data_IF_699351264259
#
_entry.id   IF_699351264259
#
_cell.length_a   1.000
_cell.length_b   1.000
_cell.length_c   1.000
_cell.angle_alpha   90.00
_cell.angle_beta   90.00
_cell.angle_gamma   90.00
#
_symmetry.space_group_name_H-M   'P 1'
#
loop_
_entity.id
_entity.type
_entity.pdbx_description
1 polymer ?
#
# COMPACT_ATOMS: atom_id res chain seq x y z
N UNK A 1 -2.68 -11.35 25.04
CA UNK A 1 -3.32 -10.74 24.11
C UNK A 1 -2.88 -9.80 23.48
N UNK A 2 -2.89 -9.36 22.52
CA UNK A 2 -1.65 -8.13 22.06
C UNK A 2 -3.20 -6.94 22.28
N UNK A 3 -2.85 -5.86 22.51
CA UNK A 3 -3.82 -4.64 22.73
C UNK A 3 -3.91 -4.01 21.46
N UNK A 4 -5.04 -3.54 20.66
CA UNK A 4 -4.80 -2.66 19.70
C UNK A 4 -5.63 -2.30 19.80
N UNK A 5 -5.42 -0.71 19.41
CA UNK A 5 -6.40 0.70 19.33
C UNK A 5 -6.23 0.92 17.69
N UNK A 6 -7.28 0.97 17.00
CA UNK A 6 -7.76 1.58 15.67
C UNK A 6 -8.04 3.19 15.75
N UNK A 7 -7.76 3.74 15.70
CA UNK A 7 -8.22 5.66 15.42
C UNK A 7 -8.29 5.70 14.30
N UNK A 8 -9.50 5.92 14.33
CA UNK A 8 -10.08 6.19 12.50
C UNK A 8 -10.80 5.09 11.95
N UNK A 9 -11.35 4.40 13.39
CA UNK A 9 -11.79 3.04 12.91
C UNK A 9 -12.73 3.10 12.33
N UNK A 10 -13.59 4.19 11.96
CA UNK A 10 -15.00 4.22 10.68
C UNK A 10 -14.65 4.60 9.49
N UNK A 11 -13.15 4.89 9.04
CA UNK A 11 -12.94 5.16 7.55
C UNK A 11 -12.68 3.59 6.64
N UNK A 12 -12.22 4.16 5.45
CA UNK A 12 -12.46 2.48 4.52
C UNK A 12 -11.62 1.78 4.97
N UNK A 13 -10.12 2.21 5.38
CA UNK A 13 -9.16 1.00 5.46
C UNK A 13 -9.43 0.80 7.45
N UNK A 14 -10.10 1.81 7.94
CA UNK A 14 -9.78 1.42 9.43
C UNK A 14 -10.81 0.43 10.05
N UNK A 15 -11.69 0.83 8.79
CA UNK A 15 -13.09 -0.77 9.24
C UNK A 15 -12.69 -1.81 8.49
N UNK A 16 -11.92 -2.05 7.74
CA UNK A 16 -11.42 -2.90 7.35
C UNK A 16 -10.25 -3.81 8.52
N UNK A 17 -9.44 -3.52 8.65
CA UNK A 17 -8.13 -3.59 9.45
C UNK A 17 -9.28 -4.59 10.69
N UNK A 18 -10.06 -3.35 10.93
CA UNK A 18 -11.15 -4.20 12.56
C UNK A 18 -11.90 -5.17 12.24
N UNK A 19 -12.49 -5.02 11.08
CA UNK A 19 -13.44 -6.71 11.17
C UNK A 19 -12.18 -7.34 10.87
N UNK A 20 -11.07 -7.57 10.45
CA UNK A 20 -10.19 -8.49 10.14
C UNK A 20 -9.57 -8.84 12.09
N UNK A 21 -9.07 -7.88 12.50
CA UNK A 21 -8.68 -8.10 13.44
C UNK A 21 -10.02 -8.82 14.97
N UNK A 22 -10.86 -8.57 14.39
CA UNK A 22 -12.06 -8.84 15.16
C UNK A 22 -12.18 -10.34 15.43
N UNK A 23 -11.85 -11.44 14.40
CA UNK A 23 -11.68 -12.78 14.40
C UNK A 23 -10.45 -13.14 15.04
N UNK A 24 -9.74 -12.50 14.87
CA UNK A 24 -8.06 -13.13 15.93
C UNK A 24 -8.28 -13.23 17.11
N UNK A 25 -8.09 -14.45 17.31
CA UNK A 25 -8.21 -14.87 19.34
C UNK A 25 -6.62 -14.24 19.97
N UNK A 26 -6.09 -14.08 19.72
CA UNK A 26 -4.55 -13.41 20.03
C UNK A 26 -5.11 -11.65 19.83
N UNK A 27 -5.97 -11.21 20.02
CA UNK A 27 -6.15 -9.93 19.68
C UNK A 27 -7.00 -8.90 20.39
N UNK A 28 -6.78 -8.04 21.08
CA UNK A 28 -7.73 -7.27 22.05
C UNK A 28 -8.22 -5.89 21.69
N UNK A 29 -8.95 -5.92 20.84
CA UNK A 29 -9.88 -4.40 20.25
C UNK A 29 -9.78 -3.44 21.25
N UNK A 30 -9.19 -2.41 21.95
CA UNK A 30 -9.49 -1.61 22.69
C UNK A 30 -10.26 -0.52 21.38
N UNK A 31 -11.66 0.13 22.74
CA UNK A 31 -12.67 1.00 22.12
C UNK A 31 -12.91 1.95 22.90
N UNK A 32 -13.20 3.11 22.18
CA UNK A 32 -13.67 4.75 22.78
C UNK A 32 -15.11 4.36 22.32
N UNK A 33 -15.34 5.14 23.06
CA UNK A 33 -16.86 5.61 22.98
C UNK A 33 -17.60 6.64 21.66
N UNK A 34 -18.48 6.58 21.47
CA UNK A 34 -18.45 7.03 20.02
C UNK A 34 -18.38 8.90 20.46
N UNK A 35 -18.85 9.09 21.65
CA UNK A 35 -19.00 10.98 21.80
C UNK A 35 -17.51 11.02 21.99
N UNK A 36 -16.43 9.89 22.75
CA UNK A 36 -15.47 10.88 22.87
C UNK A 36 -14.21 10.40 21.79
N UNK A 37 -14.33 9.89 21.08
CA UNK A 37 -13.31 9.49 19.74
C UNK A 37 -12.77 10.75 19.34
N UNK A 38 -13.16 12.04 19.55
CA UNK A 38 -12.22 13.62 19.06
C UNK A 38 -11.70 13.75 20.69
N UNK A 39 -11.71 13.25 21.70
CA UNK A 39 -11.70 13.74 22.51
C UNK A 39 -10.04 13.38 22.98
N UNK A 40 -9.16 14.35 22.94
CA UNK A 40 -8.05 14.43 23.12
C UNK A 40 -7.67 13.24 24.56
N UNK A 41 -7.72 13.30 25.05
CA UNK A 41 -7.42 13.02 26.74
C UNK A 41 -7.67 11.50 26.84
N UNK A 42 -8.87 11.26 25.78
CA UNK A 42 -9.53 9.63 26.16
C UNK A 42 -9.07 8.94 25.00
N UNK A 43 -8.80 9.49 24.00
CA UNK A 43 -7.57 9.25 22.70
C UNK A 43 -6.50 8.47 23.53
N UNK A 44 -5.05 9.44 23.99
CA UNK A 44 -4.35 9.38 25.00
C UNK A 44 -3.95 8.57 25.50
N UNK A 45 -5.03 8.27 26.43
CA UNK A 45 -5.27 7.14 27.09
C UNK A 45 -5.37 5.72 26.48
N UNK A 46 -6.11 5.74 25.58
CA UNK A 46 -6.38 4.48 24.45
C UNK A 46 -5.35 4.14 24.00
N UNK A 47 -4.24 5.16 23.38
CA UNK A 47 -2.93 4.81 22.81
C UNK A 47 -1.81 4.66 24.33
N UNK A 48 -2.22 4.94 25.22
CA UNK A 48 -0.95 4.45 26.00
C UNK A 48 -1.57 2.97 26.80
N UNK A 49 -2.43 2.29 26.68
CA UNK A 49 -2.67 1.16 27.58
C UNK A 49 -3.00 0.20 25.63
N UNK A 50 -2.49 0.82 24.57
CA UNK A 50 -2.22 -0.33 23.68
C UNK A 50 -0.93 -0.72 23.49
N UNK A 51 -0.28 -1.95 22.71
CA UNK A 51 0.35 -2.57 22.33
C UNK A 51 0.71 -1.93 20.66
N UNK A 52 -0.56 -2.09 20.43
CA UNK A 52 -0.13 -1.33 18.65
C UNK A 52 -1.23 -0.63 18.41
N UNK A 53 -0.83 0.86 18.06
CA UNK A 53 -1.95 1.51 17.46
C UNK A 53 -2.26 1.87 15.84
N UNK A 54 -3.06 1.65 15.30
CA UNK A 54 -3.17 1.94 13.66
C UNK A 54 -3.92 3.42 13.72
N UNK A 55 -3.39 4.22 12.82
CA UNK A 55 -3.81 5.85 12.84
C UNK A 55 -4.40 5.77 11.23
N UNK A 56 -5.75 5.46 11.39
CA UNK A 56 -6.95 5.78 9.97
C UNK A 56 -7.19 6.77 9.88
N UNK A 57 -6.38 8.20 10.11
CA UNK A 57 -6.84 9.11 9.81
C UNK A 57 -6.36 10.26 8.74
N UNK A 58 -6.63 11.34 8.51
CA UNK A 58 -6.61 13.03 7.46
C UNK A 58 -5.11 12.62 8.30
N UNK A 59 -3.99 13.49 7.25
CA UNK A 59 -2.80 13.56 7.46
C UNK A 59 -2.11 14.64 8.59
N UNK A 60 -3.25 15.74 8.74
CA UNK A 60 -3.05 16.71 10.40
C UNK A 60 -3.72 15.92 11.68
N UNK A 61 -4.95 15.18 11.47
CA UNK A 61 -4.94 14.36 12.78
C UNK A 61 -4.48 13.04 13.07
N UNK A 62 -3.49 12.63 11.78
CA UNK A 62 -2.66 11.72 12.49
C UNK A 62 -1.35 12.34 12.85
N UNK A 63 -0.31 13.36 12.56
CA UNK A 63 0.40 13.96 13.31
C UNK A 63 0.01 14.20 14.71
N UNK A 64 -1.21 15.18 14.98
CA UNK A 64 -1.68 15.55 16.22
C UNK A 64 -1.77 13.84 16.92
N UNK A 65 -2.07 13.02 16.65
CA UNK A 65 -2.80 11.31 17.30
C UNK A 65 -0.84 11.20 17.24
N UNK A 66 -0.49 11.39 16.95
CA UNK A 66 1.57 11.28 17.04
C UNK A 66 1.73 11.91 18.74
N UNK A 67 1.16 13.50 18.26
CA UNK A 67 1.66 14.02 19.73
C UNK A 67 1.31 13.53 20.64
N UNK A 68 -0.29 13.31 20.97
CA UNK A 68 -0.99 12.48 21.97
C UNK A 68 -0.19 11.37 22.17
N UNK A 69 0.60 10.35 21.58
CA UNK A 69 1.03 9.44 21.58
C UNK A 69 2.20 8.99 22.57
N UNK A 70 2.93 10.59 22.27
CA UNK A 70 4.09 10.67 22.72
C UNK A 70 5.73 9.74 22.46
N UNK A 71 6.02 9.44 23.83
CA UNK A 71 7.05 8.81 24.31
C UNK A 71 6.84 7.25 24.78
N UNK A 72 5.25 6.91 24.09
CA UNK A 72 4.83 5.64 24.97
C UNK A 72 5.49 4.56 23.55
N UNK A 73 5.71 3.47 24.55
CA UNK A 73 6.02 2.13 23.50
C UNK A 73 4.97 1.76 22.90
N UNK A 74 3.72 2.50 22.21
CA UNK A 74 2.81 1.73 21.86
C UNK A 74 3.80 1.83 20.21
N UNK A 75 3.72 0.00 19.22
CA UNK A 75 4.01 0.53 18.15
C UNK A 75 2.51 1.52 17.10
N UNK A 76 3.38 1.93 16.33
CA UNK A 76 2.53 3.10 15.92
C UNK A 76 2.75 2.64 13.95
N UNK A 77 1.51 1.83 13.81
CA UNK A 77 1.01 1.75 12.28
C UNK A 77 0.49 2.78 11.63
N UNK A 78 0.95 4.15 10.85
CA UNK A 78 0.46 4.78 10.12
C UNK A 78 -0.14 4.48 8.72
N UNK A 79 -1.32 4.68 8.49
CA UNK A 79 -2.02 4.30 7.12
C UNK A 79 -2.37 5.98 6.61
N UNK A 80 -1.42 6.98 6.64
CA UNK A 80 -2.24 8.36 6.29
C UNK A 80 -0.53 8.52 5.03
N UNK A 81 -0.58 9.66 4.37
CA UNK A 81 0.39 10.41 3.71
C UNK A 81 1.49 11.18 4.62
N UNK A 82 0.95 11.18 6.13
CA UNK A 82 1.74 12.18 6.87
C UNK A 82 3.52 11.62 7.15
N UNK A 83 3.79 10.60 7.08
CA UNK A 83 4.97 10.36 7.61
C UNK A 83 5.62 8.86 6.29
N UNK A 84 4.65 8.82 5.31
CA UNK A 84 5.44 8.14 5.15
C UNK A 84 7.22 8.35 4.04
N UNK A 85 7.34 9.35 4.50
CA UNK A 85 8.85 10.33 3.31
C UNK A 85 9.85 10.63 4.68
N UNK A 86 8.81 10.46 5.39
CA UNK A 86 9.89 11.22 7.02
C UNK A 86 10.53 10.02 7.91
N UNK A 87 11.98 10.76 7.45
CA UNK A 87 13.47 9.63 8.27
C UNK A 87 13.12 9.30 9.59
N UNK A 88 12.27 9.58 10.79
CA UNK A 88 12.10 8.71 11.81
C UNK A 88 11.22 8.16 11.68
N UNK A 89 10.36 7.40 10.72
CA UNK A 89 9.53 6.31 10.48
C UNK A 89 9.72 5.68 10.01
N UNK A 90 9.78 4.28 9.90
CA UNK A 90 9.91 3.12 8.92
C UNK A 90 8.69 3.04 7.82
N UNK A 91 9.22 2.86 6.49
CA UNK A 91 8.16 2.93 5.31
C UNK A 91 7.72 1.08 5.91
N UNK A 92 6.32 1.12 5.35
CA UNK A 92 5.83 -0.56 5.52
C UNK A 92 5.87 -1.34 4.08
N UNK A 93 6.80 -1.52 3.42
CA UNK A 93 6.76 -2.00 2.90
C UNK A 93 7.68 -3.20 2.72
N UNK A 94 7.40 -4.40 3.70
CA UNK A 94 8.44 -5.41 4.11
C UNK A 94 9.46 -5.97 3.43
N UNK A 95 8.79 -6.29 1.76
CA UNK A 95 9.55 -7.43 0.53
C UNK A 95 10.70 -6.07 -0.01
N UNK A 96 10.61 -5.18 0.57
CA UNK A 96 12.25 -4.29 0.07
C UNK A 96 13.31 -4.99 0.72
N UNK A 97 14.50 -4.75 0.21
CA UNK A 97 15.74 -5.27 0.83
C UNK A 97 16.37 -4.73 2.11
N UNK A 98 16.30 -5.59 3.14
CA UNK A 98 15.96 -5.27 4.48
C UNK A 98 15.25 -4.69 5.10
N UNK A 99 14.14 -4.45 4.52
CA UNK A 99 12.88 -3.69 4.99
C UNK A 99 12.68 -4.49 6.44
N UNK A 100 11.89 -5.96 6.19
CA UNK A 100 10.91 -6.61 7.07
C UNK A 100 12.11 -6.43 8.28
N UNK A 101 13.97 -6.62 8.38
CA UNK A 101 14.47 -6.11 9.55
C UNK A 101 14.08 -5.41 10.59
N UNK A 102 14.05 -4.05 9.52
CA UNK A 102 13.98 -3.29 9.90
C UNK A 102 12.21 -2.59 10.75
N UNK A 103 11.66 -3.05 10.11
CA UNK A 103 9.92 -3.52 10.55
C UNK A 103 9.91 -3.85 11.72
N UNK A 104 10.63 -5.23 12.08
CA UNK A 104 11.04 -6.12 13.23
C UNK A 104 11.10 -5.14 14.23
N UNK A 105 12.07 -4.13 14.07
CA UNK A 105 12.69 -3.69 15.10
C UNK A 105 11.83 -2.10 15.51
N UNK A 106 10.92 -1.40 14.56
CA UNK A 106 10.10 -0.17 14.70
C UNK A 106 9.15 0.12 15.41
N UNK A 107 8.91 1.11 15.87
CA UNK A 107 7.99 1.75 16.66
C UNK A 107 7.28 2.52 16.18
N UNK A 108 7.41 3.25 14.91
CA UNK A 108 6.63 4.06 14.14
C UNK A 108 7.00 3.63 12.59
N UNK A 109 5.88 3.04 12.02
CA UNK A 109 5.66 2.66 10.49
C UNK A 109 4.91 3.80 9.70
N UNK A 110 5.14 3.79 8.52
CA UNK A 110 4.78 3.96 8.05
C UNK A 110 3.93 3.26 6.86
N UNK A 111 2.89 2.99 6.56
CA UNK A 111 2.23 1.90 5.64
C UNK A 111 2.56 2.62 4.20
N UNK A 112 2.36 1.94 3.09
CA UNK A 112 2.45 2.57 1.77
C UNK A 112 0.76 2.83 1.58
N UNK A 113 0.95 4.24 0.01
CA UNK A 113 0.01 4.14 -0.25
C UNK A 113 -0.19 3.40 -1.53
N UNK A 114 -1.84 2.64 -1.94
CA UNK A 114 -1.71 1.86 -2.85
C UNK A 114 -1.36 2.01 -4.18
N UNK A 115 -0.83 3.15 -4.82
CA UNK A 115 -0.51 3.50 -6.08
C UNK A 115 0.88 3.10 -5.67
N UNK A 116 1.40 3.90 -4.75
CA UNK A 116 2.94 3.72 -4.46
C UNK A 116 3.35 2.32 -4.25
N UNK A 117 2.83 1.34 -3.36
CA UNK A 117 2.90 0.13 -3.10
C UNK A 117 3.29 -0.32 -4.96
N UNK A 118 2.66 -0.33 -5.18
CA UNK A 118 2.58 -1.19 -6.94
C UNK A 118 3.95 -0.71 -7.61
N UNK A 119 4.14 0.76 -7.94
CA UNK A 119 4.91 1.51 -8.44
C UNK A 119 6.51 0.88 -7.43
N UNK A 120 6.54 0.96 -6.43
CA UNK A 120 7.92 0.89 -5.58
C UNK A 120 8.34 -0.69 -5.89
N UNK A 121 7.40 -1.77 -5.67
CA UNK A 121 7.20 -2.94 -6.24
C UNK A 121 7.91 -3.18 -7.15
N UNK A 122 7.23 -2.33 -8.03
CA UNK A 122 8.61 -2.47 -9.31
C UNK A 122 9.44 -1.77 -9.86
N UNK A 123 9.69 -1.12 -8.86
CA UNK A 123 11.17 0.28 -9.41
C UNK A 123 12.15 0.32 -8.66
N UNK A 124 11.99 -0.12 -7.35
CA UNK A 124 13.02 0.00 -5.89
C UNK A 124 14.07 -0.85 -6.41
N UNK A 125 13.15 -2.84 -6.76
CA UNK A 125 14.27 -3.71 -6.81
C UNK A 125 15.33 -3.51 -8.02
N UNK A 126 15.12 -2.98 -9.01
CA UNK A 126 16.10 -2.34 -10.41
C UNK A 126 16.57 -1.81 -10.37
N UNK A 127 16.45 -0.25 -9.37
CA UNK A 127 17.54 0.71 -8.94
C UNK A 127 18.25 0.20 -8.14
N UNK A 128 18.02 -0.55 -6.93
CA UNK A 128 18.38 -1.44 -5.58
C UNK A 128 19.67 -2.62 -6.36
N UNK A 129 19.56 -3.19 -7.78
CA UNK A 129 20.07 -3.98 -8.36
C UNK A 129 21.18 -3.19 -9.51
N UNK A 130 20.69 -1.76 -9.30
CA UNK A 130 21.46 -0.90 -10.53
C UNK A 130 21.33 -1.11 -12.00
N UNK A 131 20.02 -2.02 -11.94
CA UNK A 131 19.52 -2.39 -13.28
C UNK A 131 18.69 -1.06 -13.92
N UNK A 132 18.40 -0.13 -13.27
CA UNK A 132 17.72 1.29 -13.62
C UNK A 132 18.46 2.06 -12.83
N UNK A 133 18.91 3.11 -13.63
CA UNK A 133 19.42 4.45 -13.18
C UNK A 133 18.71 5.19 -12.04
N UNK A 134 18.84 5.92 -11.12
CA UNK A 134 17.98 7.06 -10.60
C UNK A 134 18.01 8.24 -11.07
N UNK A 135 18.35 8.25 -12.10
CA UNK A 135 18.03 9.21 -13.75
C UNK A 135 16.68 9.32 -14.41
N UNK A 136 16.78 7.97 -13.98
CA UNK A 136 15.53 7.10 -15.55
C UNK A 136 14.05 7.92 -15.25
N UNK A 137 13.53 8.84 -16.36
CA UNK A 137 12.83 9.52 -16.57
C UNK A 137 11.20 8.29 -16.80
N UNK A 138 10.31 8.07 -15.66
CA UNK A 138 9.69 7.10 -16.14
C UNK A 138 8.27 7.45 -15.94
N UNK A 139 7.24 6.28 -16.74
CA UNK A 139 5.64 6.86 -16.67
C UNK A 139 5.08 5.35 -15.56
N UNK A 140 4.18 5.97 -15.36
CA UNK A 140 3.18 4.76 -15.00
C UNK A 140 2.10 4.79 -15.02
N UNK A 141 0.98 4.03 -15.42
CA UNK A 141 -0.04 3.94 -15.36
C UNK A 141 -0.74 3.55 -14.44
N UNK A 142 -1.85 3.72 -13.37
CA UNK A 142 -2.34 2.72 -12.74
C UNK A 142 -3.71 2.72 -12.36
N UNK A 143 -4.24 1.80 -12.32
CA UNK A 143 -5.82 0.99 -12.50
C UNK A 143 -6.13 0.87 -11.61
N UNK A 144 -6.93 1.36 -10.81
CA UNK A 144 -7.82 1.41 -9.51
C UNK A 144 -9.22 0.99 -9.46
N UNK A 145 -9.59 0.31 -8.45
CA UNK A 145 -11.16 0.07 -8.33
C UNK A 145 -11.67 1.23 -7.40
N UNK A 146 -12.62 1.99 -7.57
CA UNK A 146 -12.94 3.24 -6.67
C UNK A 146 -13.23 3.26 -5.02
N UNK A 147 -13.16 2.08 -4.40
CA UNK A 147 -13.09 1.69 -2.94
C UNK A 147 -11.69 2.92 -2.66
N UNK A 148 -10.45 2.98 -3.45
CA UNK A 148 -9.81 3.48 -2.79
C UNK A 148 -9.80 5.11 -2.56
N UNK A 149 -10.93 5.89 -3.14
CA UNK A 149 -11.24 6.98 -2.79
C UNK A 149 -12.04 7.31 -1.41
N UNK A 150 -12.14 5.96 -0.98
CA UNK A 150 -12.75 6.07 0.61
C UNK A 150 -14.76 6.30 0.44
N UNK A 151 -15.28 6.85 1.45
CA UNK A 151 -16.41 6.69 1.61
C UNK A 151 -17.41 7.29 0.74
N UNK A 152 -16.54 8.97 0.60
CA UNK A 152 -17.29 9.51 -0.24
C UNK A 152 -17.00 9.18 -2.07
N UNK A 153 -16.40 8.75 -2.70
CA UNK A 153 -16.15 8.01 -3.77
C UNK A 153 -16.88 6.84 -3.95
N UNK A 154 -17.07 5.97 -2.55
CA UNK A 154 -18.02 5.01 -2.83
C UNK A 154 -19.09 5.06 -2.89
N UNK A 155 -19.64 6.10 -2.26
CA UNK A 155 -21.05 6.38 -2.41
C UNK A 155 -21.54 7.42 -3.48
N UNK A 156 -20.62 7.66 -3.85
CA UNK A 156 -20.54 8.59 -5.91
C UNK A 156 -20.79 7.08 -6.18
N UNK A 157 -20.11 6.64 -6.84
CA UNK A 157 -20.45 5.26 -7.68
C UNK A 157 -21.52 4.21 -7.72
N UNK A 158 -21.43 4.36 -5.79
CA UNK A 158 -22.95 3.09 -6.07
C UNK A 158 -24.24 4.01 -5.98
N UNK A 159 -24.37 5.66 -6.45
CA UNK A 159 -25.50 6.08 -6.51
C UNK A 159 -25.92 5.69 -7.80
N UNK A 160 -26.93 5.45 -8.28
CA UNK A 160 -27.43 5.06 -9.76
C UNK A 160 -27.63 6.37 -10.73
N UNK A 161 -27.67 7.62 -9.80
CA UNK A 161 -27.91 8.56 -10.64
C UNK A 161 -26.45 9.02 -11.42
N UNK A 162 -25.63 8.44 -11.01
CA UNK A 162 -24.03 8.61 -11.39
C UNK A 162 -24.06 7.38 -12.24
N UNK A 163 -24.43 6.95 -12.61
CA UNK A 163 -24.72 5.64 -13.28
C UNK A 163 -23.71 5.63 -14.57
N UNK A 164 -24.73 6.50 -15.96
CA UNK A 164 -24.05 7.07 -16.80
C UNK A 164 -22.47 7.37 -17.09
N UNK A 165 -22.36 8.35 -15.81
CA UNK A 165 -21.20 9.43 -15.82
C UNK A 165 -19.99 8.63 -15.37
N UNK A 166 -20.00 8.01 -14.31
CA UNK A 166 -19.50 6.72 -14.14
C UNK A 166 -18.63 5.64 -14.19
N UNK A 167 -19.38 5.14 -15.79
CA UNK A 167 -19.36 3.82 -16.06
C UNK A 167 -17.75 3.64 -16.36
N UNK A 168 -17.28 4.71 -17.44
CA UNK A 168 -16.11 4.61 -17.77
C UNK A 168 -14.96 5.21 -17.24
N UNK A 169 -13.63 4.42 -17.68
CA UNK A 169 -12.49 4.63 -16.68
C UNK A 169 -11.85 6.01 -16.65
N UNK A 170 -11.48 6.80 -15.70
CA UNK A 170 -11.24 8.22 -15.58
C UNK A 170 -9.85 8.19 -14.98
N UNK A 171 -9.17 9.46 -16.08
CA UNK A 171 -7.85 10.05 -15.15
C UNK A 171 -7.82 10.87 -13.97
N UNK A 172 -7.36 10.53 -13.17
CA UNK A 172 -7.34 11.84 -12.32
C UNK A 172 -5.99 12.46 -11.54
N UNK A 173 -5.75 13.36 -11.08
CA UNK A 173 -4.77 13.69 -10.87
C UNK A 173 -3.66 14.03 -11.46
N UNK A 174 -4.29 15.14 -12.26
CA UNK A 174 -3.63 16.05 -13.91
C UNK A 174 -2.82 17.20 -13.60
N UNK A 175 -2.78 17.31 -12.49
CA UNK A 175 -1.80 18.87 -11.64
C UNK A 175 -0.41 17.68 -11.84
N UNK A 176 0.00 16.23 -11.82
CA UNK A 176 0.80 16.17 -11.35
C UNK A 176 1.28 16.37 -10.01
N UNK A 177 0.76 16.71 -8.75
CA UNK A 177 0.80 16.99 -7.44
C UNK A 177 0.36 15.54 -6.71
N UNK A 178 0.09 15.00 -7.12
CA UNK A 178 -0.55 13.55 -6.64
C UNK A 178 0.20 12.76 -5.35
N UNK A 179 -0.63 13.25 -3.66
CA UNK A 179 0.22 12.59 -2.85
C UNK A 179 1.38 11.45 -2.20
N UNK A 180 0.69 10.79 -3.53
CA UNK A 180 1.91 9.30 -3.65
C UNK A 180 3.06 10.05 -4.48
N UNK A 181 3.48 10.75 -5.37
CA UNK A 181 4.55 10.93 -5.86
C UNK A 181 5.76 10.95 -5.01
N UNK A 182 6.21 11.82 -3.60
CA UNK A 182 6.79 11.60 -2.72
C UNK A 182 7.68 10.68 -2.74
N UNK A 183 6.56 9.30 -1.97
CA UNK A 183 7.38 8.05 -1.98
C UNK A 183 7.37 7.45 -3.37
N UNK A 184 6.86 7.72 -4.44
CA UNK A 184 7.35 6.76 -5.68
C UNK A 184 8.49 7.30 -5.96
N UNK A 185 8.93 8.67 -5.81
CA UNK A 185 10.20 8.91 -5.87
C UNK A 185 11.64 8.56 -4.63
N UNK A 186 10.74 9.03 -3.71
CA UNK A 186 12.03 8.73 -2.34
C UNK A 186 11.98 7.25 -2.20
N UNK A 187 11.25 6.39 -2.22
CA UNK A 187 11.34 5.08 -1.63
C UNK A 187 12.61 4.31 -2.64
N UNK A 188 12.23 3.99 -3.97
CA UNK A 188 13.02 3.54 -5.06
C UNK A 188 14.58 4.43 -5.07
N UNK A 189 14.28 5.65 -4.78
CA UNK A 189 15.69 6.65 -4.81
C UNK A 189 16.01 7.25 -6.16
N UNK A 190 14.67 7.48 -6.56
CA UNK A 190 15.04 8.29 -8.12
C UNK A 190 15.29 9.73 -7.95
N UNK A 191 15.96 10.29 -8.60
CA UNK A 191 16.11 11.88 -8.82
C UNK A 191 15.06 12.35 -9.27
N UNK A 192 13.89 12.00 -9.71
CA UNK A 192 12.39 12.42 -10.43
C UNK A 192 11.60 11.79 -10.09
N UNK A 193 10.36 12.56 -9.72
CA UNK A 193 9.22 11.67 -9.48
C UNK A 193 8.97 10.87 -10.93
N UNK A 194 7.96 10.04 -10.89
CA UNK A 194 7.43 9.44 -12.60
C UNK A 194 6.34 10.50 -12.89
N UNK A 195 6.16 10.48 -14.39
CA UNK A 195 4.83 10.78 -14.76
C UNK A 195 3.59 9.81 -14.32
N UNK A 196 2.90 10.29 -13.80
CA UNK A 196 1.86 9.64 -12.84
C UNK A 196 0.40 9.28 -13.64
N UNK A 197 -0.21 8.70 -14.15
CA UNK A 197 -1.64 8.58 -14.62
C UNK A 197 -2.12 7.86 -14.00
N UNK A 198 -2.71 8.33 -13.13
CA UNK A 198 -4.36 7.22 -12.05
C UNK A 198 -5.05 7.25 -12.61
N UNK A 199 -5.77 6.29 -12.62
CA UNK A 199 -6.85 5.47 -13.49
C UNK A 199 -7.93 4.85 -12.64
N UNK A 200 -9.24 5.79 -11.91
CA UNK A 200 -10.46 5.03 -11.01
C UNK A 200 -11.04 4.42 -12.53
N UNK A 201 -12.19 3.38 -12.05
CA UNK A 201 -12.98 2.74 -12.67
C UNK A 201 -13.83 2.12 -12.13
N UNK A 202 -14.79 1.47 -12.69
CA UNK A 202 -16.57 1.52 -12.40
C UNK A 202 -16.14 0.24 -11.67
N UNK A 203 -15.51 -0.65 -10.90
CA UNK A 203 -15.35 -1.52 -9.97
C UNK A 203 -14.64 -1.47 -8.98
N UNK A 204 -15.12 -2.24 -7.55
CA UNK A 204 -15.00 -1.54 -6.38
C UNK A 204 -13.81 -2.08 -5.79
N UNK A 205 -12.98 -3.02 -6.31
CA UNK A 205 -11.47 -3.19 -5.48
C UNK A 205 -11.30 -3.88 -6.58
N UNK A 206 -9.35 -4.18 -6.47
CA UNK A 206 -8.28 -4.42 -7.44
C UNK A 206 -7.82 -3.33 -8.27
N UNK A 207 -6.88 -3.68 -8.58
CA UNK A 207 -5.59 -2.72 -8.74
C UNK A 207 -4.36 -2.83 -9.87
N UNK A 208 -4.55 -2.46 -10.95
CA UNK A 208 -2.84 -2.49 -11.55
C UNK A 208 -1.73 -1.38 -11.84
N UNK A 209 -0.87 -1.84 -11.85
CA UNK A 209 0.13 -0.48 -11.96
C UNK A 209 0.91 -1.09 -12.84
N UNK A 210 1.41 -0.10 -13.78
CA UNK A 210 2.00 -0.45 -15.10
C UNK A 210 3.08 0.21 -15.30
N UNK A 211 3.68 0.38 -15.33
CA UNK A 211 5.43 0.94 -15.80
C UNK A 211 5.99 0.47 -16.72
N UNK A 212 5.64 1.60 -18.09
CA UNK A 212 6.46 1.33 -19.47
C UNK A 212 7.73 1.31 -19.43
N UNK A 213 8.61 1.01 -19.87
CA UNK A 213 9.96 0.94 -20.00
C UNK A 213 10.84 0.57 -21.26
N UNK A 214 11.10 1.68 -21.94
CA UNK A 214 12.13 1.34 -23.24
C UNK A 214 13.20 0.40 -22.54
N UNK A 215 13.50 -0.83 -23.18
CA UNK A 215 14.37 -1.74 -22.34
C UNK A 215 16.16 -1.01 -22.38
N UNK A 216 16.18 0.28 -23.25
CA UNK A 216 17.78 0.83 -23.37
C UNK A 216 17.69 1.65 -21.84
N UNK A 217 16.81 1.59 -21.29
CA UNK A 217 16.92 2.00 -19.77
C UNK A 217 17.37 1.44 -18.84
N UNK A 218 17.48 0.15 -19.01
CA UNK A 218 17.83 -1.11 -18.73
C UNK A 218 19.68 -1.32 -18.51
N UNK A 219 20.37 -0.89 -17.27
CA UNK A 219 21.54 -1.72 -17.35
C UNK A 219 21.85 -2.97 -17.75
N UNK A 220 21.28 -3.52 -18.29
CA UNK A 220 21.09 -5.37 -18.79
C UNK A 220 20.13 -5.76 -19.64
N UNK A 221 19.75 -6.94 -19.41
CA UNK A 221 19.01 -7.39 -19.83
C UNK A 221 17.39 -7.81 -19.84
N UNK A 222 16.20 -7.98 -20.54
CA UNK A 222 14.45 -8.04 -19.76
C UNK A 222 14.83 -9.25 -18.77
N UNK A 223 15.45 -10.38 -19.35
CA UNK A 223 16.02 -11.83 -18.59
C UNK A 223 16.62 -11.26 -17.45
N UNK A 224 17.86 -10.27 -17.22
CA UNK A 224 17.81 -9.90 -16.04
C UNK A 224 16.48 -9.14 -14.91
N UNK A 225 16.05 -8.52 -15.41
CA UNK A 225 14.93 -7.95 -14.44
C UNK A 225 13.99 -8.97 -13.99
N UNK A 226 13.64 -10.20 -15.34
CA UNK A 226 13.03 -11.14 -14.58
C UNK A 226 13.46 -12.53 -13.66
N UNK A 227 14.92 -12.51 -13.85
CA UNK A 227 15.49 -13.28 -12.93
C UNK A 227 15.48 -12.39 -10.95
N UNK A 228 16.05 -11.14 -11.33
CA UNK A 228 15.96 -10.21 -10.86
C UNK A 228 14.53 -10.30 -9.82
N UNK A 229 13.22 -10.03 -9.65
CA UNK A 229 11.78 -10.35 -10.02
C UNK A 229 11.68 -11.79 -9.01
N UNK A 230 12.14 -12.61 -9.45
CA UNK A 230 12.52 -14.03 -9.53
C UNK A 230 12.77 -14.18 -7.79
N UNK A 231 13.89 -13.68 -7.93
CA UNK A 231 14.90 -13.98 -6.10
C UNK A 231 14.47 -12.81 -5.51
N UNK A 232 13.85 -11.65 -5.54
CA UNK A 232 13.11 -10.91 -4.43
C UNK A 232 12.11 -11.11 -4.15
N UNK A 233 11.25 -11.42 -5.50
CA UNK A 233 9.22 -12.08 -4.62
C UNK A 233 9.37 -13.35 -5.04
N UNK A 234 9.66 -14.17 -3.51
CA UNK A 234 9.47 -15.46 -3.21
C UNK A 234 8.59 -15.75 -2.68
N UNK A 235 7.42 -15.03 -1.82
CA UNK A 235 7.49 -15.12 -0.66
C UNK A 235 5.46 -15.50 -1.37
N UNK A 236 4.74 -15.96 -0.16
CA UNK A 236 3.27 -15.93 -0.58
C UNK A 236 2.19 -14.41 -1.03
N UNK A 237 2.87 -13.22 -0.12
CA UNK A 237 2.37 -12.10 -0.11
C UNK A 237 2.78 -11.74 -1.31
N UNK A 238 4.18 -11.11 -1.53
CA UNK A 238 4.60 -10.76 -3.17
C UNK A 238 5.16 -11.66 -3.76
N UNK A 239 4.95 -12.18 -5.24
CA UNK A 239 5.71 -13.29 -5.89
C UNK A 239 5.44 -13.00 -7.10
N UNK A 240 6.62 -13.39 -8.27
CA UNK A 240 6.68 -13.10 -9.29
C UNK A 240 5.98 -14.39 -10.43
N UNK A 241 4.93 -13.98 -10.95
CA UNK A 241 4.06 -15.38 -11.68
C UNK A 241 4.71 -14.99 -12.67
N UNK A 242 4.60 -14.00 -13.57
CA UNK A 242 5.35 -14.16 -15.12
C UNK A 242 3.86 -14.15 -16.04
N UNK A 243 3.01 -14.87 -16.18
CA UNK A 243 1.83 -15.04 -17.23
C UNK A 243 0.82 -13.67 -17.49
N UNK A 244 0.10 -13.91 -17.92
CA UNK A 244 -1.26 -13.39 -18.42
C UNK A 244 -2.54 -13.86 -17.84
N UNK A 245 -3.55 -13.84 -17.70
CA UNK A 245 -4.87 -14.59 -17.77
C UNK A 245 -4.66 -15.29 -18.67
N UNK A 246 -6.16 -16.38 -18.59
CA UNK A 246 -5.98 -17.44 -19.72
C UNK A 246 -6.40 -16.69 -20.94
N UNK A 247 -6.74 -15.76 -20.89
CA UNK A 247 -7.32 -15.06 -22.13
C UNK A 247 -6.12 -13.91 -22.77
N UNK A 248 -4.88 -14.21 -22.14
CA UNK A 248 -4.35 -13.19 -22.99
C UNK A 248 -4.51 -11.70 -22.13
N UNK A 249 -5.23 -11.22 -21.40
CA UNK A 249 -5.45 -10.09 -20.35
C UNK A 249 -4.44 -10.27 -19.55
N UNK A 250 -4.75 -8.63 -18.82
CA UNK A 250 -4.06 -8.69 -17.64
C UNK A 250 -5.08 -7.69 -16.67
N UNK A 251 -6.59 -8.53 -16.03
CA UNK A 251 -7.17 -7.79 -15.06
C UNK A 251 -6.78 -7.20 -14.14
N UNK A 252 -7.17 -5.81 -13.69
CA UNK A 252 -7.05 -5.17 -12.10
C UNK A 252 -7.87 -6.03 -11.42
N UNK A 253 -9.00 -6.94 -11.47
CA UNK A 253 -10.14 -7.31 -10.21
C UNK A 253 -9.29 -8.65 -10.02
N UNK A 254 -8.86 -9.34 -10.70
CA UNK A 254 -8.23 -10.49 -10.09
C UNK A 254 -8.13 -10.67 -8.73
N UNK A 255 -7.31 -9.75 -7.99
CA UNK A 255 -6.96 -9.67 -6.81
C UNK A 255 -8.05 -8.82 -5.63
N UNK A 256 -9.55 -8.48 -6.25
CA UNK A 256 -10.36 -8.35 -5.14
C UNK A 256 -10.54 -9.14 -3.88
N UNK A 257 -9.96 -8.15 -2.70
CA UNK A 257 -10.48 -9.29 -1.44
C UNK A 257 -9.52 -9.67 -1.05
N UNK A 258 -8.01 -9.69 -1.77
CA UNK A 258 -6.82 -10.59 -1.53
C UNK A 258 -5.86 -9.53 -0.75
N UNK A 259 -4.95 -10.27 -0.08
CA UNK A 259 -3.39 -9.03 0.47
C UNK A 259 -2.27 -9.33 -0.03
N UNK A 260 -2.36 -10.68 -1.27
CA UNK A 260 -1.21 -10.46 -2.35
C UNK A 260 -1.26 -9.45 -3.21
N UNK A 261 0.55 -9.91 -3.44
CA UNK A 261 0.40 -8.93 -5.00
C UNK A 261 1.39 -9.45 -5.93
N UNK A 262 0.87 -9.60 -7.16
CA UNK A 262 2.09 -10.16 -8.41
C UNK A 262 2.63 -9.41 -8.72
N UNK A 263 3.79 -9.92 -9.79
CA UNK A 263 4.01 -9.00 -10.08
C UNK A 263 5.13 -10.01 -11.23
N UNK A 264 4.75 -9.24 -12.94
CA UNK A 264 4.94 -9.52 -13.91
C UNK A 264 5.69 -8.73 -14.79
N UNK A 265 6.31 -9.35 -15.89
CA UNK A 265 7.31 -8.64 -16.82
C UNK A 265 6.61 -8.88 -18.40
N UNK A 266 5.67 -8.07 -19.39
CA UNK A 266 5.80 -8.45 -20.36
C UNK A 266 6.42 -7.70 -21.46
N UNK A 267 5.95 -7.90 -22.78
CA UNK A 267 6.83 -7.36 -23.92
C UNK A 267 7.84 -7.81 -24.79
N UNK A 268 9.15 -7.38 -25.24
CA UNK A 268 9.76 -7.25 -26.04
C UNK A 268 10.96 -7.01 -25.82
N UNK A 269 12.45 -7.65 -26.32
CA UNK A 269 13.84 -6.93 -26.60
C UNK A 269 14.20 -5.26 -26.51
N UNK A 270 13.27 -4.94 -26.49
CA UNK A 270 12.79 -2.99 -27.34
C UNK A 270 11.92 -2.69 -26.28
N UNK A 271 11.34 -3.11 -25.94
CA UNK A 271 9.63 -2.59 -24.99
C UNK A 271 9.34 -3.51 -23.59
N UNK A 272 9.33 -2.87 -22.72
CA UNK A 272 8.89 -3.72 -21.72
C UNK A 272 7.27 -3.02 -20.55
N UNK A 273 7.08 -3.82 -20.09
CA UNK A 273 5.85 -3.33 -19.37
C UNK A 273 6.07 -4.62 -17.72
N UNK A 274 6.48 -3.62 -16.97
CA UNK A 274 6.49 -3.98 -15.93
C UNK A 274 5.12 -4.09 -15.23
N UNK A 275 4.23 -4.83 -14.52
CA UNK A 275 3.01 -4.93 -14.06
C UNK A 275 2.73 -5.61 -12.93
N UNK A 276 2.18 -4.50 -11.73
CA UNK A 276 1.79 -5.36 -10.63
C UNK A 276 -0.04 -5.34 -10.23
N UNK A 277 0.18 -6.30 -9.90
CA UNK A 277 -1.74 -6.41 -9.71
C UNK A 277 -1.81 -6.86 -8.18
N UNK A 278 -2.78 -6.46 -7.37
CA UNK A 278 -3.15 -6.59 -6.00
C UNK A 278 -4.51 -5.78 -6.02
N UNK A 279 -4.99 -5.86 -4.53
CA UNK A 279 -6.19 -5.34 -4.36
C UNK A 279 -6.07 -4.04 -3.47
N UNK A 280 -6.35 -2.88 -3.98
CA UNK A 280 -6.21 -1.42 -3.46
C UNK A 280 -6.42 -0.98 -2.13
N UNK A 281 -7.31 -1.85 -1.11
CA UNK A 281 -7.26 -2.00 -0.12
C UNK A 281 -6.98 -3.36 0.60
N UNK A 282 -6.60 -4.26 0.21
CA UNK A 282 -5.64 -5.66 0.50
C UNK A 282 -4.22 -5.22 1.02
N UNK A 283 -3.40 -5.40 -0.24
CA UNK A 283 -1.69 -5.18 0.43
C UNK A 283 -1.42 -3.94 -0.23
N UNK A 284 -2.53 -2.98 -0.86
CA UNK A 284 -2.42 -1.63 -0.90
C UNK A 284 -2.69 -0.92 0.04
N UNK A 285 -3.32 -1.32 1.48
CA UNK A 285 -3.73 -0.51 2.53
C UNK A 285 -3.92 -1.44 4.19
N UNK A 286 -5.00 -1.93 4.13
CA UNK A 286 -4.95 -2.91 5.10
C UNK A 286 -4.54 -3.94 5.29
N UNK A 287 -4.08 -4.80 4.08
CA UNK A 287 -3.45 -5.83 4.14
C UNK A 287 -1.92 -5.40 4.67
N UNK A 288 -1.09 -5.06 4.17
CA UNK A 288 -0.70 -4.51 4.14
C UNK A 288 -0.16 -4.00 6.16
N UNK A 289 -1.06 -3.12 6.28
CA UNK A 289 -0.90 -2.53 7.65
C UNK A 289 -1.25 -3.56 8.57
N UNK A 290 -1.76 -4.83 8.63
CA UNK A 290 -1.73 -6.07 9.07
C UNK A 290 -0.40 -6.99 9.31
N UNK A 291 0.16 -6.70 7.64
CA UNK A 291 1.51 -7.43 7.42
C UNK A 291 2.19 -6.94 8.58
N UNK A 292 2.56 -5.71 8.50
CA UNK A 292 3.70 -4.31 9.32
C UNK A 292 2.91 -4.85 10.97
N UNK A 293 1.94 -4.95 11.34
CA UNK A 293 1.63 -5.03 12.48
C UNK A 293 2.05 -6.91 13.26
N UNK A 294 2.26 -7.90 12.30
CA UNK A 294 2.53 -9.00 11.99
C UNK A 294 4.03 -9.09 12.71
N UNK A 295 4.16 -8.36 11.57
CA UNK A 295 6.19 -8.36 11.86
C UNK A 295 6.88 -7.73 13.13
N UNK A 296 5.90 -6.28 13.36
CA UNK A 296 6.60 -6.08 14.20
C UNK A 296 5.90 -6.65 15.52
N UNK A 297 5.61 -7.16 15.94
CA UNK A 297 4.99 -8.13 17.03
C UNK A 297 5.57 -9.49 16.92
N UNK A 298 6.41 -10.06 16.00
CA UNK A 298 7.45 -11.68 15.72
C UNK A 298 6.38 -12.39 15.68
N UNK A 299 5.50 -12.05 14.77
CA UNK A 299 4.18 -13.11 14.54
C UNK A 299 4.09 -13.62 12.86
N UNK A 300 4.21 -14.68 12.43
CA UNK A 300 3.84 -14.87 11.26
C UNK A 300 3.30 -13.88 10.53
N UNK A 301 3.96 -13.48 9.28
CA UNK A 301 3.27 -12.08 8.53
C UNK A 301 2.35 -12.09 8.31
N UNK A 302 1.88 -13.33 7.77
CA UNK A 302 0.94 -13.92 7.05
C UNK A 302 -0.22 -13.80 7.60
N UNK A 303 -0.49 -14.10 8.96
CA UNK A 303 -1.40 -14.23 9.83
C UNK A 303 -2.70 -13.27 9.62
N UNK A 304 -4.16 -13.87 9.51
CA UNK A 304 -5.31 -13.12 9.26
C UNK A 304 -4.98 -12.21 7.87
N UNK A 305 -4.65 -13.03 6.65
CA UNK A 305 -4.24 -12.12 5.60
C UNK A 305 -4.83 -13.49 4.80
N UNK A 306 -5.34 -12.96 3.74
CA UNK A 306 -6.21 -13.49 3.09
C UNK A 306 -5.53 -13.58 1.42
N UNK A 307 -4.62 -15.02 1.08
CA UNK A 307 -3.92 -14.89 0.03
C UNK A 307 -4.59 -16.11 -0.68
N UNK A 308 -4.00 -16.06 -2.34
CA UNK A 308 -4.35 -17.28 -3.15
C UNK A 308 -3.33 -17.62 -4.20
#
# INVERSE_FOLDING_TARGET
MTKVFIDGSAGTTGLRIRERLAERSDIELLTIAEDLRKNPAARAEKFAEADVAFLCLPDDAAREAVGLIGDAKTIVIDTSTAHRVSPDWTYGFAELARQREKIAKATRIANPGCHASGFIALVAPLVSAGLLSKDASLSCFSLTGYSGGGKKMIAEYEDPANAERLQAPRIYGLSQVHKHLPEMQLIPGLAHPPVFAPIVSSFYAGMAVTVELPANLLNGSVSDAIELYKTVYRGPIVRYAGAADPDGLVSAGVFAGRDDMEISVFGNEERILLISRFDNLGKGASGAAIQNMNIALGLPEETGLVLG
#
